data_IF_971257862204
#
_entry.id   IF_971257862204
#
_cell.length_a   1.000
_cell.length_b   1.000
_cell.length_c   1.000
_cell.angle_alpha   90.00
_cell.angle_beta   90.00
_cell.angle_gamma   90.00
#
_symmetry.space_group_name_H-M   'P 1'
#
loop_
_entity.id
_entity.type
_entity.pdbx_description
1 polymer ?
#
# COMPACT_ATOMS: atom_id res chain seq x y z
N UNK A 1 19.52 -0.71 -8.89
CA UNK A 1 18.81 -0.70 -7.80
C UNK A 1 17.60 -0.26 -8.47
N UNK A 2 16.29 -0.39 -7.83
CA UNK A 2 15.30 0.28 -7.95
C UNK A 2 14.97 1.62 -7.66
N UNK A 3 14.39 2.61 -8.58
CA UNK A 3 14.12 3.97 -7.68
C UNK A 3 13.14 3.90 -6.91
N UNK A 4 14.10 4.50 -5.13
CA UNK A 4 13.08 4.75 -4.75
C UNK A 4 11.60 5.04 -4.49
N UNK A 5 11.77 6.16 -5.24
CA UNK A 5 10.75 8.05 -5.37
C UNK A 5 9.69 6.72 -6.25
N UNK A 6 10.10 6.05 -7.14
CA UNK A 6 8.93 5.54 -7.73
C UNK A 6 8.18 4.48 -7.79
N UNK A 7 8.96 3.36 -6.82
CA UNK A 7 8.20 2.18 -5.63
C UNK A 7 7.30 3.23 -4.39
N UNK A 8 7.36 4.16 -4.27
CA UNK A 8 6.67 4.87 -3.11
C UNK A 8 5.57 5.39 -3.91
N UNK A 9 5.85 6.37 -4.92
CA UNK A 9 4.95 6.57 -6.16
C UNK A 9 3.78 5.36 -6.50
N UNK A 10 4.71 4.24 -6.73
CA UNK A 10 3.40 3.05 -7.08
C UNK A 10 2.74 2.39 -5.80
N UNK A 11 3.49 2.28 -4.80
CA UNK A 11 2.87 1.90 -3.77
C UNK A 11 1.57 3.05 -2.99
N UNK A 12 1.79 4.23 -3.57
CA UNK A 12 0.26 5.32 -2.91
C UNK A 12 -0.48 5.15 -4.16
N UNK A 13 -0.33 4.79 -5.25
CA UNK A 13 -1.23 4.92 -6.45
C UNK A 13 -2.20 3.29 -6.44
N UNK A 14 -1.43 2.44 -5.89
CA UNK A 14 -1.96 0.59 -5.26
C UNK A 14 -2.82 0.61 -3.78
N UNK A 15 -2.50 1.99 -2.71
CA UNK A 15 -3.15 2.30 -1.90
C UNK A 15 -4.68 3.05 -1.89
N UNK A 16 -4.31 4.26 -2.95
CA UNK A 16 -5.31 5.12 -3.20
C UNK A 16 -6.62 4.54 -4.11
N UNK A 17 -5.93 3.38 -5.16
CA UNK A 17 -7.01 2.68 -6.03
C UNK A 17 -7.78 1.55 -5.09
N UNK A 18 -6.93 1.09 -3.72
CA UNK A 18 -7.97 -0.01 -2.96
C UNK A 18 -8.63 0.55 -2.54
N UNK A 19 -8.27 2.55 -2.15
CA UNK A 19 -9.52 2.91 -1.06
C UNK A 19 -11.03 3.75 -2.14
N UNK A 20 -10.61 3.22 -3.41
CA UNK A 20 -11.42 3.78 -4.14
C UNK A 20 -12.79 2.68 -4.66
N UNK A 21 -13.85 3.20 -4.68
CA UNK A 21 -15.19 2.60 -4.72
C UNK A 21 -15.32 2.05 -6.61
N UNK A 22 -14.22 2.46 -6.75
CA UNK A 22 -14.19 2.32 -8.86
C UNK A 22 -13.28 1.20 -8.88
N UNK A 23 -12.92 0.27 -8.21
CA UNK A 23 -11.98 -0.79 -8.59
C UNK A 23 -12.68 -1.87 -8.83
N UNK A 24 -12.28 -1.62 -10.38
CA UNK A 24 -12.53 -3.08 -11.04
C UNK A 24 -12.26 -4.24 -10.89
N UNK A 25 -11.10 -4.36 -9.82
CA UNK A 25 -10.16 -5.71 -9.34
C UNK A 25 -10.28 -5.81 -7.91
N UNK A 26 -10.83 -6.37 -7.01
CA UNK A 26 -10.63 -6.98 -5.91
C UNK A 26 -9.10 -7.07 -5.70
N UNK A 27 -8.18 -6.39 -5.46
CA UNK A 27 -7.02 -6.63 -4.83
C UNK A 27 -7.21 -7.04 -3.89
N UNK A 28 -5.99 -8.10 -3.63
CA UNK A 28 -5.66 -9.30 -2.74
C UNK A 28 -5.01 -8.22 -1.29
N UNK A 29 -5.72 -8.01 -0.01
CA UNK A 29 -4.98 -7.09 0.78
C UNK A 29 -3.72 -7.69 1.03
N UNK A 30 -3.64 -9.01 1.21
CA UNK A 30 -2.44 -9.70 1.95
C UNK A 30 -1.07 -9.26 0.44
N UNK A 31 -1.37 -9.26 -0.66
CA UNK A 31 -0.86 -9.03 -1.54
C UNK A 31 -0.70 -7.21 -1.40
N UNK A 32 -0.93 -6.08 -0.91
CA UNK A 32 -1.05 -4.52 -0.43
C UNK A 32 0.10 -5.01 0.80
N UNK A 33 -0.04 -5.43 1.52
CA UNK A 33 0.20 -5.58 2.41
C UNK A 33 2.25 -5.95 2.17
N UNK A 34 2.25 -7.14 1.61
CA UNK A 34 3.51 -7.49 0.74
C UNK A 34 3.89 -6.36 -0.01
N UNK A 35 3.61 -5.58 -0.48
CA UNK A 35 3.99 -4.51 -1.58
C UNK A 35 4.41 -3.44 -0.14
N UNK A 36 3.63 -3.07 0.70
CA UNK A 36 3.78 -2.15 2.11
C UNK A 36 5.57 -2.75 2.48
N UNK A 37 5.41 -3.90 2.91
CA UNK A 37 6.46 -4.69 3.38
C UNK A 37 7.71 -4.86 3.23
N UNK A 38 7.81 -4.91 1.43
CA UNK A 38 8.85 -4.09 0.37
C UNK A 38 9.45 -3.02 0.69
N UNK A 39 8.39 -1.85 0.37
CA UNK A 39 8.73 -0.54 0.22
C UNK A 39 9.78 -0.07 1.37
N UNK A 40 9.27 -0.76 2.40
CA UNK A 40 10.00 -0.67 3.65
C UNK A 40 11.28 -1.15 3.88
N UNK A 41 11.51 -2.43 3.40
CA UNK A 41 12.50 -3.30 3.52
C UNK A 41 13.68 -2.68 2.54
N UNK A 42 13.20 -1.86 1.54
CA UNK A 42 14.53 -1.40 0.59
C UNK A 42 14.30 0.65 1.25
N UNK A 43 13.85 0.66 2.07
CA UNK A 43 14.13 1.84 2.83
C UNK A 43 13.39 3.29 1.71
N UNK A 44 12.04 2.48 0.70
CA UNK A 44 11.57 3.80 0.57
C UNK A 44 10.31 4.50 0.80
N UNK A 45 10.00 3.87 2.09
CA UNK A 45 9.17 4.33 3.21
C UNK A 45 9.90 4.23 4.71
N UNK A 46 9.33 5.30 5.44
CA UNK A 46 9.54 4.91 6.64
C UNK A 46 9.15 3.79 7.60
N UNK A 47 9.59 3.93 8.84
CA UNK A 47 8.81 3.05 10.17
C UNK A 47 7.09 3.32 9.96
N UNK A 48 7.42 4.59 10.16
CA UNK A 48 5.96 5.00 10.35
C UNK A 48 4.77 5.37 9.25
N UNK A 49 5.25 5.34 8.26
CA UNK A 49 4.66 4.78 6.86
C UNK A 49 4.18 3.78 6.68
N UNK A 50 4.84 2.88 6.90
CA UNK A 50 4.87 1.82 7.20
C UNK A 50 3.52 1.22 8.28
N UNK A 51 3.35 1.69 9.25
CA UNK A 51 2.31 1.36 10.21
C UNK A 51 1.05 2.09 9.76
N UNK A 52 1.07 3.29 9.23
CA UNK A 52 0.19 4.17 8.99
C UNK A 52 -0.87 3.07 7.48
N UNK A 53 0.02 3.08 6.66
CA UNK A 53 -0.56 1.75 5.30
C UNK A 53 -1.29 1.30 5.76
N UNK A 54 -0.47 0.46 6.71
CA UNK A 54 -1.20 -0.50 7.28
C UNK A 54 -2.24 -0.79 7.76
N UNK A 55 -2.48 0.30 8.85
CA UNK A 55 -3.47 0.68 9.46
C UNK A 55 -4.96 1.20 8.50
N UNK A 56 -4.70 2.04 7.39
CA UNK A 56 -5.80 2.28 6.28
C UNK A 56 -6.00 1.30 5.65
N UNK A 57 -5.48 0.09 5.50
CA UNK A 57 -5.56 -0.99 4.48
C UNK A 57 -6.54 -1.80 5.25
N UNK A 58 -6.52 -1.67 6.84
CA UNK A 58 -7.06 -2.48 7.49
C UNK A 58 -8.67 -1.88 7.55
N UNK A 59 -8.50 -0.76 7.91
CA UNK A 59 -10.40 0.04 7.77
C UNK A 59 -10.59 0.10 6.91
N UNK A 60 -10.28 -0.02 5.68
CA UNK A 60 -10.80 0.05 4.30
C UNK A 60 -11.64 -1.51 4.27
N UNK A 61 -11.83 -2.08 4.91
CA UNK A 61 -12.57 -3.80 4.83
C UNK A 61 -13.23 -3.62 5.81
N UNK A 62 -13.65 -2.77 6.97
CA UNK A 62 -14.94 -2.35 8.11
C UNK A 62 -16.26 -2.28 7.39
N UNK A 63 -16.03 -1.61 6.23
CA UNK A 63 -17.17 -0.83 5.71
C UNK A 63 -17.99 -1.60 4.73
N UNK A 64 -17.44 -3.25 4.54
CA UNK A 64 -18.44 -4.02 3.52
C UNK A 64 -18.85 -5.23 4.26
#
# INVERSE_FOLDING_TARGET
MMDKKHVRETLNSIIDSCCSDDFLYKVDVSWIRGNIAFAYMIGAITTFEKEELLKRVSESKEVL
#
